data_IF_960017723327
#
_entry.id   IF_960017723327
#
_cell.length_a   1.000
_cell.length_b   1.000
_cell.length_c   1.000
_cell.angle_alpha   90.00
_cell.angle_beta   90.00
_cell.angle_gamma   90.00
#
_symmetry.space_group_name_H-M   'P 1'
#
loop_
_entity.id
_entity.type
_entity.pdbx_description
1 polymer ?
#
# COMPACT_ATOMS: atom_id res chain seq x y z
N UNK A 1 -2.47 20.33 -2.67
CA UNK A 1 -1.86 20.28 -1.55
C UNK A 1 -1.45 18.87 -1.38
N UNK A 2 -0.54 17.95 -1.24
CA UNK A 2 -0.40 16.72 -1.48
C UNK A 2 -0.28 16.34 -0.56
N UNK A 3 -1.93 15.18 0.08
CA UNK A 3 -2.31 14.96 1.31
C UNK A 3 -1.64 14.16 2.14
N UNK A 4 -1.31 14.37 3.03
CA UNK A 4 0.15 13.10 4.07
C UNK A 4 -1.21 11.75 3.81
N UNK A 5 0.12 10.89 3.58
CA UNK A 5 -0.21 9.29 3.78
C UNK A 5 0.25 8.90 5.46
N UNK A 6 -0.82 8.46 6.06
CA UNK A 6 -0.17 7.75 7.11
C UNK A 6 0.09 6.27 7.23
N UNK A 7 0.88 5.87 7.57
CA UNK A 7 1.17 4.16 7.41
C UNK A 7 1.50 3.63 8.61
N UNK A 8 0.57 2.69 9.02
CA UNK A 8 1.12 1.41 10.17
C UNK A 8 1.64 0.44 9.61
N UNK A 9 2.71 0.24 10.36
CA UNK A 9 3.47 -0.81 10.51
C UNK A 9 3.56 -1.77 11.91
N UNK A 10 4.19 -3.17 11.73
CA UNK A 10 4.65 -3.40 13.34
C UNK A 10 6.38 -3.79 13.20
N UNK A 11 6.94 -4.12 14.48
CA UNK A 11 7.98 -4.40 14.63
C UNK A 11 8.36 -5.39 14.87
N UNK A 12 9.59 -6.26 14.38
CA UNK A 12 9.74 -7.57 14.83
C UNK A 12 11.07 -7.41 15.15
N UNK A 13 11.47 -9.27 15.33
CA UNK A 13 12.68 -9.27 16.32
C UNK A 13 13.32 -8.25 17.51
N UNK A 14 12.80 -8.24 18.53
CA UNK A 14 13.02 -7.48 19.54
C UNK A 14 12.82 -5.68 19.40
N UNK A 15 12.21 -5.44 18.29
CA UNK A 15 11.87 -4.06 17.65
C UNK A 15 13.25 -3.62 17.11
N UNK A 16 14.06 -4.46 16.36
CA UNK A 16 14.92 -4.16 15.27
C UNK A 16 15.05 -4.37 14.20
N UNK A 17 13.35 -4.56 13.53
CA UNK A 17 12.89 -4.70 12.43
C UNK A 17 11.36 -4.10 12.53
N UNK A 18 11.58 -2.95 11.71
CA UNK A 18 10.57 -2.48 10.83
C UNK A 18 9.51 -3.59 9.84
N UNK A 19 8.14 -3.34 9.91
CA UNK A 19 7.83 -4.01 8.69
C UNK A 19 6.63 -3.20 8.33
N UNK A 20 6.46 -2.96 6.61
CA UNK A 20 4.99 -2.75 6.41
C UNK A 20 4.98 -3.74 4.99
N UNK A 21 3.56 -4.17 5.16
CA UNK A 21 3.21 -5.24 4.38
C UNK A 21 2.17 -4.76 4.11
N UNK A 22 1.81 -5.36 2.31
CA UNK A 22 0.75 -5.43 1.93
C UNK A 22 -0.20 -3.99 1.25
N UNK A 23 1.24 -3.10 1.14
CA UNK A 23 1.44 -1.82 0.44
C UNK A 23 1.00 -1.60 -0.90
N UNK A 24 -0.20 -0.97 -1.55
CA UNK A 24 -0.61 -0.85 -2.97
C UNK A 24 0.13 -0.10 -3.36
N UNK A 25 0.57 -0.13 -4.72
CA UNK A 25 1.73 0.24 -5.28
C UNK A 25 0.32 0.94 -7.00
N UNK A 26 0.02 -0.17 -6.85
CA UNK A 26 -1.07 -0.02 -8.51
C UNK A 26 -2.64 -0.42 -8.45
N UNK A 27 -3.42 0.00 -9.06
CA UNK A 27 -4.73 -0.74 -9.08
C UNK A 27 -4.83 -1.95 -9.48
N UNK A 28 -6.01 -3.10 -8.88
CA UNK A 28 -5.73 -4.31 -9.17
C UNK A 28 -6.28 -4.68 -10.66
N UNK A 29 -5.36 -5.55 -11.16
CA UNK A 29 -4.93 -5.69 -12.62
C UNK A 29 -6.30 -6.74 -12.87
N UNK A 30 -7.28 -6.95 -12.33
CA UNK A 30 -8.62 -7.50 -12.63
C UNK A 30 -9.57 -6.78 -13.53
N UNK A 31 -10.79 -7.35 -14.14
CA UNK A 31 -11.79 -6.92 -14.91
C UNK A 31 -11.49 -6.62 -16.09
N UNK A 32 -11.39 -5.34 -16.59
CA UNK A 32 -11.15 -4.36 -17.60
C UNK A 32 -9.34 -4.34 -17.85
N UNK A 33 -8.71 -4.37 -16.65
CA UNK A 33 -7.53 -4.11 -16.08
C UNK A 33 -6.48 -5.63 -16.22
N UNK A 34 -7.02 -6.58 -17.25
CA UNK A 34 -6.30 -7.70 -16.89
C UNK A 34 -5.66 -7.88 -18.41
N UNK A 35 -4.63 -8.21 -18.54
CA UNK A 35 -3.69 -8.07 -19.76
C UNK A 35 -3.01 -6.34 -19.57
N UNK A 36 -3.47 -5.34 -18.71
CA UNK A 36 -3.03 -3.80 -19.16
C UNK A 36 -1.42 -3.80 -18.24
N UNK A 37 -1.13 -2.93 -18.80
CA UNK A 37 0.29 -2.09 -17.96
C UNK A 37 -0.44 -2.06 -16.90
N UNK A 38 0.25 -2.23 -15.46
CA UNK A 38 0.14 -1.28 -14.43
C UNK A 38 -0.25 -0.02 -14.40
N UNK A 39 -1.82 0.48 -13.69
CA UNK A 39 -2.63 1.53 -13.46
C UNK A 39 -2.31 2.16 -12.16
N UNK A 40 -2.47 3.17 -11.99
CA UNK A 40 -2.36 4.42 -10.87
C UNK A 40 -3.45 3.63 -9.68
N UNK A 41 -3.22 3.68 -8.85
CA UNK A 41 -4.08 4.03 -7.30
C UNK A 41 -5.44 4.67 -7.78
N UNK A 42 -6.64 4.22 -8.05
CA UNK A 42 -7.63 4.72 -8.01
C UNK A 42 -7.91 5.64 -6.59
N UNK A 43 -7.60 6.56 -6.09
CA UNK A 43 -7.36 7.22 -4.93
C UNK A 43 -6.40 6.80 -3.96
N UNK A 44 -5.97 8.01 -3.31
CA UNK A 44 -4.72 7.85 -2.56
C UNK A 44 -5.73 7.44 -1.26
N UNK A 45 -5.45 6.28 -0.22
CA UNK A 45 -6.09 6.34 1.16
C UNK A 45 -5.17 7.50 1.71
N UNK A 46 -5.96 7.73 2.39
CA UNK A 46 -5.28 8.94 3.76
C UNK A 46 -4.62 8.05 4.77
N UNK A 47 -5.10 6.38 5.37
CA UNK A 47 -4.28 6.20 6.02
C UNK A 47 -4.03 4.40 5.64
N UNK A 48 -3.13 3.84 5.58
CA UNK A 48 -2.90 2.52 5.04
C UNK A 48 -2.36 1.71 6.79
N UNK A 49 -3.02 0.40 7.09
CA UNK A 49 -2.38 -0.34 7.86
C UNK A 49 -1.80 -1.51 7.26
N UNK A 50 -0.70 -1.61 7.37
CA UNK A 50 0.31 -2.22 6.76
C UNK A 50 1.08 -3.75 7.50
N UNK A 51 0.16 -4.59 8.47
CA UNK A 51 0.72 -5.59 9.04
C UNK A 51 0.47 -6.91 8.93
N UNK A 52 -0.58 -7.33 7.24
CA UNK A 52 -0.96 -8.15 7.09
C UNK A 52 -0.61 -8.85 5.64
#
# INVERSE_FOLDING_TARGET
MLGTLTVTGETLNEETIEVFRGIPFAAPPVGPLRWMPPQPLSGTPQQITATR
#
